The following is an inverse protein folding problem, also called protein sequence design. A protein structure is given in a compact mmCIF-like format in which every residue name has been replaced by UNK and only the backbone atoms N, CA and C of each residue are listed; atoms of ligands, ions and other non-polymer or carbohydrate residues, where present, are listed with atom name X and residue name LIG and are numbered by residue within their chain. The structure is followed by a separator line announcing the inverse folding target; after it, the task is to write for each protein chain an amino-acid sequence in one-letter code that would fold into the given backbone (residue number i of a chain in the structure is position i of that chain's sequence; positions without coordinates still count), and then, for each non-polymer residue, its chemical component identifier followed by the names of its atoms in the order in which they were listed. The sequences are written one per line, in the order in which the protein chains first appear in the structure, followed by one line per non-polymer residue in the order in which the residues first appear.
data_IF_758614702484
#
_entry.id   IF_758614702484
#
_cell.length_a   1.000
_cell.length_b   1.000
_cell.length_c   1.000
_cell.angle_alpha   90.00
_cell.angle_beta   90.00
_cell.angle_gamma   90.00
#
_symmetry.space_group_name_H-M   'P 1'
#
loop_
_entity.id
_entity.type
_entity.pdbx_description
1 polymer ?
#
# COMPACT_ATOMS: atom_id res chain seq x y z
N UNK A 1 -0.25 8.43 15.23
CA UNK A 1 -0.61 8.08 13.99
C UNK A 1 0.93 7.74 12.93
N UNK A 2 1.23 7.10 12.43
CA UNK A 2 3.02 6.04 12.18
C UNK A 2 2.95 6.65 10.47
N UNK A 3 4.50 7.51 10.01
CA UNK A 3 4.43 7.82 9.01
C UNK A 3 5.62 7.33 8.40
N UNK A 4 5.33 6.84 7.24
CA UNK A 4 7.08 6.90 6.50
C UNK A 4 6.94 7.66 5.11
N UNK A 5 8.12 7.94 4.90
CA UNK A 5 8.09 8.34 3.50
C UNK A 5 9.52 7.40 2.40
N UNK A 6 8.72 7.20 1.78
CA UNK A 6 9.17 6.48 0.73
C UNK A 6 9.62 7.06 -0.69
N UNK A 7 10.26 6.69 -1.39
CA UNK A 7 10.24 7.19 -2.81
C UNK A 7 9.34 6.56 -3.90
N UNK A 8 8.94 6.47 -5.06
CA UNK A 8 7.75 5.72 -5.89
C UNK A 8 9.21 5.24 -6.58
N UNK A 9 9.01 4.17 -6.77
CA UNK A 9 9.82 3.43 -7.76
C UNK A 9 9.25 2.88 -9.09
N UNK A 10 9.56 3.09 -10.00
CA UNK A 10 8.44 3.30 -11.64
C UNK A 10 8.67 2.06 -11.99
N UNK A 11 7.46 0.57 -11.67
CA UNK A 11 7.75 -0.34 -12.59
C UNK A 11 7.25 -0.90 -13.75
N UNK A 12 7.86 -1.11 -15.03
CA UNK A 12 7.75 -1.04 -16.05
C UNK A 12 7.27 -0.10 -16.84
N UNK A 13 6.09 0.01 -17.52
CA UNK A 13 6.22 1.33 -18.41
C UNK A 13 5.37 1.91 -18.02
N UNK A 14 4.39 1.93 -16.98
CA UNK A 14 3.00 2.04 -16.79
C UNK A 14 3.08 2.21 -14.98
N UNK A 15 3.46 2.04 -14.47
CA UNK A 15 3.27 1.37 -13.01
C UNK A 15 4.10 2.11 -12.40
N UNK A 16 3.88 2.12 -10.70
CA UNK A 16 4.71 2.74 -9.38
C UNK A 16 4.31 2.20 -8.67
N UNK A 17 5.23 2.10 -7.99
CA UNK A 17 5.58 1.24 -6.28
C UNK A 17 6.03 1.54 -5.55
N UNK A 18 5.37 1.77 -4.20
CA UNK A 18 6.55 2.01 -3.16
C UNK A 18 6.13 1.28 -2.38
N UNK A 19 7.79 1.00 -1.37
CA UNK A 19 7.09 0.02 -0.21
C UNK A 19 6.96 0.49 1.16
N UNK A 20 5.97 -0.38 1.35
CA UNK A 20 5.83 -0.40 2.97
C UNK A 20 6.06 -0.86 3.93
N UNK A 21 6.44 -0.37 4.75
CA UNK A 21 7.36 -0.87 5.95
C UNK A 21 6.91 -2.31 6.73
N UNK A 22 8.01 -3.18 6.70
CA UNK A 22 7.34 -4.34 6.85
C UNK A 22 6.38 -4.60 8.78
N UNK A 23 6.90 -3.51 9.71
CA UNK A 23 6.62 -3.77 10.74
C UNK A 23 4.70 -3.77 10.44
N UNK A 24 4.41 -2.61 9.34
CA UNK A 24 2.98 -2.34 9.23
C UNK A 24 2.23 -3.16 8.67
N UNK A 25 2.92 -4.04 7.65
CA UNK A 25 2.23 -5.17 7.31
C UNK A 25 2.12 -6.08 8.27
N UNK A 26 2.86 -6.06 9.25
CA UNK A 26 2.86 -6.99 10.46
C UNK A 26 1.56 -6.87 11.30
N UNK A 27 1.82 -5.38 11.58
CA UNK A 27 0.67 -5.44 12.41
C UNK A 27 -0.52 -5.24 12.07
N UNK A 28 -0.93 -5.41 10.54
CA UNK A 28 -2.14 -5.32 10.30
C UNK A 28 -2.40 -6.63 9.75
N UNK A 29 -1.62 -7.42 9.72
CA UNK A 29 -1.77 -8.93 9.60
C UNK A 29 -1.94 -9.39 8.39
N UNK A 30 -1.30 -8.47 7.18
CA UNK A 30 -1.79 -8.82 6.10
C UNK A 30 -0.41 -10.13 5.54
N UNK A 31 -0.61 -10.87 4.31
CA UNK A 31 0.16 -11.58 3.81
C UNK A 31 0.17 -11.32 2.56
N UNK A 32 1.69 -11.77 2.13
CA UNK A 32 2.01 -12.22 0.48
C UNK A 32 0.68 -12.03 -0.23
N UNK A 33 0.64 -11.68 -1.69
CA UNK A 33 -0.47 -11.86 -2.21
C UNK A 33 -1.68 -11.34 -1.78
N UNK A 34 -1.80 -10.47 -0.85
CA UNK A 34 -2.63 -10.13 0.33
C UNK A 34 -3.34 -9.35 -1.20
N UNK A 35 -4.81 -9.04 -1.15
CA UNK A 35 -5.45 -8.32 -2.06
C UNK A 35 -5.94 -6.87 -1.25
N UNK A 36 -5.84 -6.33 -1.93
CA UNK A 36 -6.01 -4.75 -1.15
C UNK A 36 -6.79 -3.72 -2.06
N UNK A 37 -7.14 -2.53 -1.34
CA UNK A 37 -8.28 -1.76 -2.16
C UNK A 37 -7.53 -0.68 -2.27
N UNK A 38 -7.20 0.26 -3.21
CA UNK A 38 -6.57 1.64 -3.09
C UNK A 38 -7.93 2.44 -4.23
N UNK A 39 -8.07 3.39 -3.04
CA UNK A 39 -8.98 4.53 -3.45
C UNK A 39 -8.11 6.17 -3.46
N UNK A 40 -8.55 7.11 -3.95
CA UNK A 40 -7.69 8.17 -4.56
C UNK A 40 -8.61 9.13 -4.34
N UNK A 41 -8.72 9.71 -3.38
CA UNK A 41 -9.42 10.88 -3.18
C UNK A 41 -8.29 12.18 -3.01
N UNK A 42 -8.83 13.61 -3.64
CA UNK A 42 -8.13 14.87 -3.74
C UNK A 42 -6.74 14.50 -3.57
N UNK A 43 -6.08 14.04 -4.23
CA UNK A 43 -4.39 14.23 -3.68
C UNK A 43 -4.08 13.01 -2.88
N UNK A 44 -5.09 12.28 -2.31
CA UNK A 44 -4.82 11.30 -1.07
C UNK A 44 -4.81 9.91 -1.84
N UNK A 45 -4.01 8.80 -1.35
CA UNK A 45 -4.37 7.68 -1.84
C UNK A 45 -4.06 6.90 -0.69
N UNK A 46 -5.25 6.03 -0.54
CA UNK A 46 -5.74 5.28 0.74
C UNK A 46 -5.67 4.01 0.36
N UNK A 47 -4.52 2.92 1.12
CA UNK A 47 -4.30 1.23 0.95
C UNK A 47 -4.97 0.35 2.05
N UNK A 48 -6.21 -0.03 2.07
CA UNK A 48 -6.87 -1.06 2.91
C UNK A 48 -7.00 -2.32 2.42
N UNK A 49 -7.43 -3.32 3.33
CA UNK A 49 -7.02 -4.41 2.57
C UNK A 49 -8.69 -5.02 2.38
N UNK A 50 -8.82 -5.12 1.38
CA UNK A 50 -10.14 -5.59 0.72
C UNK A 50 -11.00 -6.77 2.07
N UNK A 51 -12.38 -6.20 1.93
CA UNK A 51 -13.13 -6.45 3.00
C UNK A 51 -13.90 -7.93 2.56
N UNK A 52 -13.63 -8.25 1.66
CA UNK A 52 -14.19 -9.77 1.01
C UNK A 52 -12.88 -10.90 1.25
N UNK A 53 -14.27 -11.87 2.03
CA UNK A 53 -13.38 -12.79 2.32
C UNK A 53 -13.16 -14.55 1.15
#
# INVERSE_FOLDING_TARGET
MKEASRKLARVGKYSFAVTIPREWVTELKWREKQKVILKFDRGVIRVQKSGKR
#
